data_IF_342066755695
#
_entry.id   IF_342066755695
#
_cell.length_a   1.000
_cell.length_b   1.000
_cell.length_c   1.000
_cell.angle_alpha   90.00
_cell.angle_beta   90.00
_cell.angle_gamma   90.00
#
_symmetry.space_group_name_H-M   'P 1'
#
loop_
_entity.id
_entity.type
_entity.pdbx_description
1 polymer ?
#
# COMPACT_ATOMS: atom_id res chain seq x y z
N UNK A 1 2.32 -21.67 2.85
CA UNK A 1 1.82 -19.89 2.49
C UNK A 1 3.61 -19.28 3.64
N UNK A 2 4.12 -18.53 3.26
CA UNK A 2 5.33 -18.04 4.03
C UNK A 2 4.70 -16.96 4.60
N UNK A 3 5.00 -16.28 6.05
CA UNK A 3 4.90 -15.58 6.68
C UNK A 3 5.67 -14.19 6.27
N UNK A 4 5.47 -12.93 6.27
CA UNK A 4 6.11 -11.70 6.37
C UNK A 4 6.94 -12.34 7.81
N UNK A 5 8.27 -12.08 7.23
CA UNK A 5 9.40 -12.87 8.44
C UNK A 5 9.37 -11.38 9.19
N UNK A 6 9.60 -10.13 8.62
CA UNK A 6 9.91 -8.74 9.58
C UNK A 6 8.70 -7.40 9.47
N UNK A 7 8.34 -7.00 10.49
CA UNK A 7 7.98 -5.77 10.61
C UNK A 7 8.15 -4.83 9.23
N UNK A 8 7.19 -4.24 8.77
CA UNK A 8 7.63 -2.80 7.84
C UNK A 8 6.68 -1.99 7.70
N UNK A 9 7.08 -0.76 9.00
CA UNK A 9 5.98 0.09 9.39
C UNK A 9 5.53 1.34 8.37
N UNK A 10 5.16 1.88 8.56
CA UNK A 10 4.85 3.48 8.31
C UNK A 10 4.73 3.31 5.96
N UNK A 11 4.20 2.17 5.81
CA UNK A 11 3.99 2.08 4.38
C UNK A 11 3.04 3.21 3.96
N UNK A 12 3.64 4.42 3.04
CA UNK A 12 2.67 5.17 2.41
C UNK A 12 1.87 5.28 1.47
N UNK A 13 0.84 5.43 0.74
CA UNK A 13 0.20 5.22 -0.15
C UNK A 13 -0.20 6.39 -0.43
N UNK A 14 -0.12 6.92 -2.13
CA UNK A 14 -0.78 8.31 -2.71
C UNK A 14 -1.14 8.11 -3.98
N UNK A 15 -1.85 7.39 -4.45
CA UNK A 15 -2.30 7.31 -5.66
C UNK A 15 -3.15 8.94 -6.05
N UNK A 16 -2.52 9.26 -7.60
CA UNK A 16 -2.63 10.23 -7.87
C UNK A 16 -2.69 10.44 -9.61
N UNK A 17 -3.87 9.57 -10.47
CA UNK A 17 -3.99 9.43 -11.67
C UNK A 17 -4.03 10.51 -12.60
N UNK A 18 -4.30 11.52 -12.03
CA UNK A 18 -4.75 13.11 -13.09
C UNK A 18 -3.98 14.61 -12.55
N UNK A 19 -2.87 14.92 -12.72
CA UNK A 19 -2.58 16.34 -12.34
C UNK A 19 -3.55 17.44 -12.71
N UNK A 20 -4.37 17.11 -13.71
CA UNK A 20 -5.19 18.16 -14.65
C UNK A 20 -6.83 18.38 -14.04
N UNK A 21 -7.57 17.96 -13.05
CA UNK A 21 -8.28 18.81 -12.29
C UNK A 21 -10.09 17.25 -12.30
N UNK A 22 -9.73 16.18 -12.74
CA UNK A 22 -10.60 14.36 -11.78
C UNK A 22 -9.29 13.23 -12.11
N UNK A 23 -9.40 12.89 -11.16
CA UNK A 23 -9.31 11.07 -11.44
C UNK A 23 -9.15 10.55 -10.04
N UNK A 24 -8.80 8.96 -10.61
CA UNK A 24 -8.76 8.10 -9.48
C UNK A 24 -7.51 8.56 -8.17
N UNK A 25 -8.31 8.80 -7.02
CA UNK A 25 -7.55 9.11 -6.11
C UNK A 25 -7.71 8.12 -4.51
N UNK A 26 -6.16 8.11 -3.97
CA UNK A 26 -6.15 7.12 -2.38
C UNK A 26 -5.11 7.40 -2.19
N UNK A 27 -5.19 7.57 -0.67
CA UNK A 27 -4.26 7.53 0.05
C UNK A 27 -4.66 7.34 1.36
N UNK A 28 -3.35 6.32 2.26
CA UNK A 28 -3.48 5.77 2.96
C UNK A 28 -2.12 5.41 3.90
N UNK A 29 -2.08 5.43 4.89
CA UNK A 29 -0.79 4.74 5.64
C UNK A 29 -1.12 3.41 6.31
N UNK A 30 -0.29 2.77 6.24
CA UNK A 30 -0.37 0.99 6.74
C UNK A 30 1.20 0.49 7.30
N UNK A 31 0.63 -0.11 8.83
CA UNK A 31 1.79 -1.12 9.14
C UNK A 31 1.72 -2.61 8.64
N UNK A 32 2.86 -3.03 8.30
CA UNK A 32 2.92 -4.42 8.08
C UNK A 32 3.37 -5.32 9.35
N UNK A 33 2.64 -6.53 10.07
CA UNK A 33 3.54 -7.47 11.12
C UNK A 33 3.44 -8.45 9.77
N UNK A 34 4.19 -9.63 10.75
CA UNK A 34 4.41 -10.67 10.70
C UNK A 34 2.56 -11.33 10.99
N UNK A 35 1.99 -12.56 10.16
CA UNK A 35 0.73 -12.88 10.14
C UNK A 35 0.64 -13.46 11.79
N UNK A 36 -0.70 -13.46 12.35
CA UNK A 36 -1.37 -14.09 13.42
C UNK A 36 -0.57 -15.40 13.32
N UNK A 37 -1.35 -16.46 14.39
CA UNK A 37 -1.49 -17.59 14.79
C UNK A 37 -2.13 -18.03 13.60
N UNK A 38 -3.12 -17.61 12.63
CA UNK A 38 -4.08 -18.33 12.15
C UNK A 38 -3.60 -18.25 10.51
N UNK A 39 -2.79 -17.05 10.79
CA UNK A 39 -1.86 -17.15 9.17
C UNK A 39 -2.75 -16.65 8.05
N UNK A 40 -2.79 -16.08 7.00
CA UNK A 40 -2.85 -15.37 6.04
C UNK A 40 -2.88 -13.85 5.54
N UNK A 41 -4.51 -13.12 5.46
CA UNK A 41 -4.27 -11.98 5.21
C UNK A 41 -5.16 -11.21 6.10
N UNK A 42 -4.62 -10.39 7.39
CA UNK A 42 -5.35 -10.01 8.11
C UNK A 42 -5.20 -8.20 8.13
N UNK A 43 -6.54 -7.96 7.75
CA UNK A 43 -6.61 -6.08 7.41
C UNK A 43 -7.11 -5.16 8.29
N UNK A 44 -6.87 -4.85 9.27
CA UNK A 44 -7.53 -4.06 10.24
C UNK A 44 -7.44 -2.71 10.19
N UNK A 45 -8.35 -1.84 10.16
CA UNK A 45 -8.41 -0.04 10.28
C UNK A 45 -8.48 0.24 11.53
N UNK A 46 -7.58 1.08 11.94
CA UNK A 46 -7.72 2.52 12.88
C UNK A 46 -8.09 3.39 12.74
N UNK A 47 -8.12 3.92 11.38
CA UNK A 47 -8.53 4.80 10.44
C UNK A 47 -9.77 5.28 10.50
N UNK A 48 -10.19 6.17 11.29
CA UNK A 48 -11.90 6.96 11.81
C UNK A 48 -12.74 6.88 10.07
N UNK A 49 -13.64 6.45 9.55
CA UNK A 49 -14.63 6.41 8.67
C UNK A 49 -14.75 7.52 7.82
N UNK A 50 -14.38 8.88 8.72
CA UNK A 50 -14.25 10.28 8.27
C UNK A 50 -13.40 10.31 7.37
N UNK A 51 -12.29 9.65 7.22
CA UNK A 51 -10.89 9.94 6.56
C UNK A 51 -10.70 8.68 6.19
N UNK A 52 -10.91 7.58 6.27
CA UNK A 52 -11.53 6.21 5.24
C UNK A 52 -12.58 5.81 5.58
N UNK A 53 -13.31 5.91 4.70
CA UNK A 53 -14.78 5.57 4.57
C UNK A 53 -14.70 3.87 4.03
N UNK A 54 -15.67 3.37 5.40
CA UNK A 54 -15.50 1.23 5.04
C UNK A 54 -15.79 0.61 3.66
N UNK A 55 -16.30 1.31 2.87
CA UNK A 55 -16.55 1.24 1.32
C UNK A 55 -15.37 1.13 0.68
N UNK A 56 -14.26 1.52 0.78
CA UNK A 56 -12.90 1.15 0.28
C UNK A 56 -12.30 -0.20 0.71
N UNK A 57 -12.53 -0.70 2.27
CA UNK A 57 -11.77 -1.77 2.50
C UNK A 57 -11.49 -3.17 1.78
N UNK A 58 -12.45 -3.57 1.25
CA UNK A 58 -12.86 -4.81 0.42
C UNK A 58 -11.78 -3.84 -0.76
N UNK A 59 -11.59 -2.81 -1.29
CA UNK A 59 -11.19 -2.77 -2.45
C UNK A 59 -9.17 -3.00 -2.24
N UNK A 60 -9.49 -2.00 -1.09
CA UNK A 60 -8.03 -2.65 0.08
C UNK A 60 -7.59 -3.73 0.23
N UNK A 61 -7.80 -4.66 0.78
CA UNK A 61 -8.08 -5.78 0.70
C UNK A 61 -7.63 -6.65 -0.87
N UNK A 62 -8.69 -6.51 -1.62
CA UNK A 62 -7.96 -7.05 -3.10
C UNK A 62 -6.86 -6.83 -3.18
N UNK A 63 -6.33 -5.64 -3.19
CA UNK A 63 -5.16 -4.99 -3.56
C UNK A 63 -4.25 -5.51 -2.74
N UNK A 64 -4.12 -5.65 -1.42
CA UNK A 64 -3.34 -6.06 -0.89
C UNK A 64 -3.15 -7.80 -0.95
N UNK A 65 -3.90 -8.05 -1.38
CA UNK A 65 -3.99 -9.90 -1.58
C UNK A 65 -2.93 -10.10 -2.95
N UNK A 66 -3.35 -9.25 -3.82
CA UNK A 66 -2.61 -9.61 -5.50
C UNK A 66 -1.23 -8.86 -5.47
N UNK A 67 -0.87 -8.12 -4.50
CA UNK A 67 0.66 -7.37 -3.88
C UNK A 67 1.78 -8.16 -3.27
N UNK A 68 0.78 -8.88 -2.24
CA UNK A 68 1.36 -10.16 -1.44
C UNK A 68 1.31 -11.43 -2.29
N UNK A 69 0.55 -11.37 -2.77
CA UNK A 69 0.75 -13.21 -3.25
C UNK A 69 0.67 -13.87 -2.46
N UNK A 70 1.46 -15.26 -2.39
CA UNK A 70 0.83 -15.69 -1.08
C UNK A 70 1.47 -15.57 -0.27
N UNK A 71 2.25 -14.55 0.70
CA UNK A 71 2.75 -14.12 1.37
C UNK A 71 1.38 -13.85 2.30
N UNK A 72 1.77 -14.22 3.84
CA UNK A 72 0.96 -14.05 4.69
C UNK A 72 1.27 -12.81 5.66
N UNK A 73 0.07 -12.24 5.95
CA UNK A 73 0.93 -10.63 6.96
C UNK A 73 -0.57 -10.27 7.53
N UNK A 74 -0.38 -9.57 8.28
CA UNK A 74 -1.28 -8.71 9.62
C UNK A 74 -1.10 -6.82 8.99
N UNK A 75 -2.10 -6.51 8.49
CA UNK A 75 -1.70 -5.05 8.09
C UNK A 75 -2.49 -4.30 8.56
N UNK A 76 -2.30 -3.16 9.45
CA UNK A 76 -3.00 -2.24 10.01
C UNK A 76 -3.08 -1.15 9.31
N UNK A 77 -4.02 -0.58 9.07
CA UNK A 77 -4.46 1.10 8.55
C UNK A 77 -4.19 1.91 9.74
N UNK A 78 -3.46 3.07 9.57
CA UNK A 78 -3.23 3.90 10.73
C UNK A 78 -3.30 5.51 10.65
N UNK A 79 -3.34 5.11 9.39
CA UNK A 79 -3.62 6.69 8.52
C UNK A 79 -4.55 6.90 6.91
N UNK A 80 -5.69 7.61 6.87
CA UNK A 80 -5.70 7.76 5.31
C UNK A 80 -6.63 9.10 5.18
N UNK A 81 -7.00 9.41 3.95
CA UNK A 81 -7.54 10.47 3.62
C UNK A 81 -8.52 10.01 1.78
N UNK A 82 -9.55 10.82 2.72
CA UNK A 82 -10.62 10.62 1.27
C UNK A 82 -11.22 11.99 0.68
N UNK A 83 -11.35 11.79 -0.68
CA UNK A 83 -11.79 13.14 -1.05
C UNK A 83 -13.15 12.43 -1.98
N UNK A 84 -14.41 12.78 -1.44
CA UNK A 84 -15.68 12.60 -2.04
C UNK A 84 -15.80 12.47 -3.47
N UNK A 85 -15.16 13.23 -4.28
CA UNK A 85 -15.54 13.23 -5.84
C UNK A 85 -14.50 12.20 -6.19
N UNK A 86 -13.20 12.32 -6.01
CA UNK A 86 -11.90 11.55 -6.74
C UNK A 86 -11.68 10.35 -6.13
N UNK A 87 -12.19 10.01 -4.92
CA UNK A 87 -11.77 8.60 -4.19
C UNK A 87 -12.23 7.59 -4.55
N UNK A 88 -12.24 6.46 -5.73
CA UNK A 88 -12.13 5.73 -6.17
C UNK A 88 -11.80 4.24 -5.83
N UNK A 89 -12.81 3.04 -5.94
CA UNK A 89 -12.23 2.00 -5.33
C UNK A 89 -10.87 1.48 -6.21
N UNK A 90 -10.92 1.77 -7.19
CA UNK A 90 -10.00 1.48 -8.31
C UNK A 90 -8.37 1.76 -7.86
N UNK A 91 -8.36 3.02 -7.43
CA UNK A 91 -7.28 4.02 -6.88
C UNK A 91 -6.61 3.23 -5.27
N UNK A 92 -7.72 2.78 -4.73
CA UNK A 92 -7.37 2.16 -3.54
C UNK A 92 -6.60 0.94 -3.48
N UNK A 93 -7.52 0.15 -4.43
CA UNK A 93 -6.91 -1.55 -5.19
C UNK A 93 -5.09 -1.29 -5.47
N UNK A 94 -4.88 -0.38 -6.64
CA UNK A 94 -3.94 -0.45 -7.13
C UNK A 94 -2.90 0.21 -6.26
N UNK A 95 -3.14 1.13 -4.91
CA UNK A 95 -1.95 1.47 -4.01
C UNK A 95 -1.91 0.59 -3.15
N UNK A 96 -3.29 -0.38 -3.22
CA UNK A 96 -2.83 -1.58 -2.23
C UNK A 96 -1.94 -2.76 -2.08
N UNK A 97 -1.98 -2.75 -3.90
CA UNK A 97 -1.30 -3.71 -4.69
C UNK A 97 0.30 -3.22 -4.55
N UNK A 98 0.41 -2.13 -4.59
CA UNK A 98 1.93 -1.51 -4.35
C UNK A 98 2.41 -1.47 -2.95
N UNK A 99 1.68 -1.42 -2.14
CA UNK A 99 2.37 -1.70 -0.68
C UNK A 99 2.26 -2.76 -0.13
N UNK A 100 1.55 -3.81 -0.75
CA UNK A 100 1.67 -5.45 -0.64
C UNK A 100 3.07 -5.69 -1.27
N UNK A 101 3.41 -5.36 -2.72
CA UNK A 101 5.13 -5.14 -3.14
C UNK A 101 5.83 -4.38 -2.29
N UNK A 102 5.62 -3.41 -1.67
CA UNK A 102 6.67 -2.62 -0.75
C UNK A 102 6.79 -3.25 -0.05
N UNK A 103 5.80 -3.87 1.31
CA UNK A 103 6.31 -4.81 2.10
C UNK A 103 7.43 -6.63 1.88
N UNK A 104 7.02 -6.73 1.16
CA UNK A 104 7.67 -7.65 0.92
C UNK A 104 8.73 -7.24 0.64
N UNK A 105 9.41 -5.74 -0.39
CA UNK A 105 10.63 -5.54 -0.26
C UNK A 105 11.29 -5.11 0.68
N UNK A 106 10.61 -4.41 1.41
CA UNK A 106 11.35 -3.99 2.67
C UNK A 106 11.43 -5.15 3.63
N UNK A 107 10.53 -6.57 3.83
CA UNK A 107 10.94 -7.65 4.31
C UNK A 107 12.20 -8.36 3.70
N UNK A 108 12.47 -8.02 2.82
CA UNK A 108 13.31 -8.51 2.03
C UNK A 108 13.01 -10.04 1.03
N UNK A 109 11.95 -10.15 0.65
CA UNK A 109 11.35 -11.09 -0.24
C UNK A 109 11.41 -10.85 -1.56
N UNK A 110 11.10 -9.65 -1.44
CA UNK A 110 11.52 -9.33 -3.19
C UNK A 110 12.90 -8.32 -3.23
N UNK A 111 13.83 -8.27 -4.48
CA UNK A 111 14.49 -7.50 -5.06
C UNK A 111 14.50 -6.47 -4.60
N UNK A 112 15.68 -5.42 -3.83
CA UNK A 112 14.97 -4.03 -3.79
C UNK A 112 14.91 -3.10 -4.60
N UNK A 113 16.09 -3.51 -6.50
CA UNK A 113 15.62 -3.04 -7.50
C UNK A 113 14.07 -2.14 -7.88
N UNK A 114 12.98 -3.54 -7.45
CA UNK A 114 11.96 -3.75 -7.61
C UNK A 114 10.87 -2.47 -6.90
N UNK A 115 11.33 -1.85 -6.17
CA UNK A 115 11.17 -0.43 -5.79
C UNK A 115 11.05 0.43 -7.07
N UNK A 116 12.01 0.53 -7.59
CA UNK A 116 12.19 1.67 -9.12
C UNK A 116 10.42 1.71 -9.28
N UNK A 117 9.92 0.88 -9.28
CA UNK A 117 8.41 -0.02 -10.52
C UNK A 117 7.11 1.12 -9.63
N UNK A 118 7.37 0.87 -7.88
CA UNK A 118 6.49 0.93 -7.23
C UNK A 118 6.70 3.04 -7.46
N UNK A 119 5.29 3.06 -7.98
CA UNK A 119 5.02 4.89 -8.29
C UNK A 119 4.68 5.84 -7.29
N UNK A 120 3.62 4.71 -6.63
CA UNK A 120 2.88 5.30 -5.54
C UNK A 120 3.02 5.24 -3.92
N UNK A 121 4.15 4.31 -3.55
CA UNK A 121 4.68 3.65 -2.45
C UNK A 121 5.32 4.40 -2.14
N UNK A 122 6.11 4.94 -0.48
CA UNK A 122 7.20 4.94 0.21
C UNK A 122 6.69 4.45 1.27
N UNK A 123 8.25 3.89 2.15
CA UNK A 123 8.20 3.56 3.32
C UNK A 123 9.64 3.78 3.77
N UNK A 124 10.04 3.85 5.23
CA UNK A 124 11.11 4.04 6.07
C UNK A 124 11.98 2.97 5.56
N UNK A 125 13.37 3.66 5.22
CA UNK A 125 14.38 2.49 4.43
C UNK A 125 14.54 2.15 2.62
N UNK A 126 13.07 2.70 2.37
CA UNK A 126 13.20 2.57 0.50
C UNK A 126 13.97 2.94 0.34
N UNK A 127 14.60 2.10 -1.05
CA UNK A 127 15.76 2.68 -1.95
C UNK A 127 15.39 3.70 -2.52
N UNK A 128 16.20 4.70 -2.55
CA UNK A 128 16.02 5.97 -3.17
C UNK A 128 16.34 5.92 -4.51
N UNK A 129 15.55 5.93 -5.28
CA UNK A 129 15.56 5.92 -6.99
C UNK A 129 16.12 7.23 -6.92
N UNK A 130 17.59 7.36 -7.98
CA UNK A 130 17.60 8.65 -8.68
C UNK A 130 16.90 8.73 -9.93
N UNK A 131 15.77 9.90 -9.65
CA UNK A 131 14.64 9.90 -11.01
C UNK A 131 15.73 10.39 -12.17
N UNK A 132 16.19 10.20 -13.28
CA UNK A 132 17.14 10.16 -14.05
C UNK A 132 16.54 11.58 -14.46
N UNK A 133 17.16 12.85 -14.56
CA UNK A 133 17.04 13.89 -14.82
C UNK A 133 15.91 13.90 -16.10
N UNK A 134 15.38 14.19 -16.88
CA UNK A 134 14.04 14.71 -17.73
C UNK A 134 15.46 15.53 -18.31
N UNK A 135 16.13 15.04 -19.66
CA UNK A 135 16.24 15.62 -20.44
C UNK A 135 15.09 16.71 -21.15
N UNK A 136 15.65 17.83 -21.09
CA UNK A 136 14.28 19.07 -21.63
C UNK A 136 14.41 19.14 -23.19
#
# INVERSE_FOLDING_TARGET
>A
MVGLPVPVPGVRVCVVMNRGGCGPFACFDADFEPPGGEGGLELLSAVPERQLPVEFLPAIREGLAQGLGDVSAAILLTDGYFHETDSWPSAYRIGAEQAGRAALIGAGLLPSEEAGSLRWVHWPGSPRLRRPKRAR
#
